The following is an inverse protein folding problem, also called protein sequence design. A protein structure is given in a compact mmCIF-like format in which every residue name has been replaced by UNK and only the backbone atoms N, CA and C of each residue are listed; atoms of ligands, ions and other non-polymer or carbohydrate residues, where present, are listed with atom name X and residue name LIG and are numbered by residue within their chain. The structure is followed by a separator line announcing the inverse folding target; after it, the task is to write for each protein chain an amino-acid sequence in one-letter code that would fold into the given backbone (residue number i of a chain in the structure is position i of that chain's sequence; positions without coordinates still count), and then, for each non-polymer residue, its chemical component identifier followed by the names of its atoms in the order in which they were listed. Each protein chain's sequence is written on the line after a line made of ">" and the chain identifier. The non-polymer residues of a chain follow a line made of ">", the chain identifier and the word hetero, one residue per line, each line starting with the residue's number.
data_IF_431313635946
#
_entry.id   IF_431313635946
#
_cell.length_a   1.000
_cell.length_b   1.000
_cell.length_c   1.000
_cell.angle_alpha   90.00
_cell.angle_beta   90.00
_cell.angle_gamma   90.00
#
_symmetry.space_group_name_H-M   'P 1'
#
loop_
_entity.id
_entity.type
_entity.pdbx_description
1 polymer ?
#
# COMPACT_ATOMS: atom_id res chain seq x y z
N UNK A 1 -45.84 3.39 -28.03
CA UNK A 1 -44.87 3.49 -26.78
C UNK A 1 -45.38 2.32 -26.28
N UNK A 2 -46.77 2.06 -26.24
CA UNK A 2 -47.00 1.02 -25.26
C UNK A 2 -46.36 -0.43 -25.39
N UNK A 3 -46.35 -0.52 -26.87
CA UNK A 3 -46.14 -1.71 -27.19
C UNK A 3 -44.45 -2.00 -27.33
N UNK A 4 -43.87 -0.99 -26.96
CA UNK A 4 -42.41 -1.24 -26.79
C UNK A 4 -41.85 -1.68 -25.18
N UNK A 5 -42.86 -0.65 -24.13
CA UNK A 5 -43.13 -0.97 -22.96
C UNK A 5 -43.13 -2.45 -22.69
N UNK A 6 -44.14 -3.21 -23.57
CA UNK A 6 -44.07 -4.72 -22.86
C UNK A 6 -43.04 -5.52 -23.78
N UNK A 7 -42.94 -5.08 -24.69
CA UNK A 7 -41.85 -6.16 -24.76
C UNK A 7 -40.23 -6.02 -24.09
N UNK A 8 -40.44 -5.00 -23.70
CA UNK A 8 -39.27 -4.79 -22.51
C UNK A 8 -39.09 -5.71 -21.23
N UNK A 9 -40.86 -5.62 -20.93
CA UNK A 9 -41.37 -6.39 -19.87
C UNK A 9 -40.98 -7.78 -19.78
N UNK A 10 -41.38 -8.46 -21.03
CA UNK A 10 -41.23 -9.95 -21.46
C UNK A 10 -40.38 -10.15 -21.36
N UNK A 11 -38.83 -9.49 -22.01
CA UNK A 11 -37.50 -9.71 -21.52
C UNK A 11 -36.80 -9.83 -20.41
N UNK A 12 -37.44 -9.09 -19.43
CA UNK A 12 -36.56 -8.90 -18.04
C UNK A 12 -37.27 -10.39 -17.55
N UNK A 13 -38.66 -10.56 -17.39
CA UNK A 13 -39.28 -11.94 -16.88
C UNK A 13 -38.79 -12.98 -16.92
N UNK A 14 -37.97 -13.29 -18.24
CA UNK A 14 -37.48 -14.40 -18.75
C UNK A 14 -35.94 -14.77 -18.59
N UNK A 15 -35.45 -13.67 -18.20
CA UNK A 15 -34.12 -13.87 -17.63
C UNK A 15 -33.83 -14.31 -15.93
N UNK A 16 -35.23 -14.40 -15.49
CA UNK A 16 -34.84 -15.19 -14.37
C UNK A 16 -35.54 -16.43 -13.79
N UNK A 17 -35.46 -17.17 -14.95
CA UNK A 17 -35.57 -18.76 -14.40
C UNK A 17 -34.42 -19.26 -15.40
N UNK A 18 -33.12 -19.70 -14.85
CA UNK A 18 -32.39 -20.13 -14.70
C UNK A 18 -32.17 -20.80 -13.40
N UNK A 19 -32.92 -22.54 -13.27
CA UNK A 19 -32.38 -23.11 -12.79
C UNK A 19 -30.76 -23.42 -12.26
N UNK A 20 -30.69 -22.90 -11.27
CA UNK A 20 -29.34 -23.48 -9.78
C UNK A 20 -29.49 -24.39 -9.34
N UNK A 21 -29.16 -25.34 -10.04
CA UNK A 21 -28.80 -26.79 -8.95
C UNK A 21 -27.74 -27.90 -9.82
N UNK A 22 -26.67 -28.15 -8.89
CA UNK A 22 -26.19 -29.40 -9.41
C UNK A 22 -24.28 -28.86 -9.79
N UNK A 23 -23.75 -28.88 -8.59
CA UNK A 23 -22.53 -29.62 -8.06
C UNK A 23 -21.85 -28.48 -7.09
N UNK A 24 -21.48 -29.05 -6.21
CA UNK A 24 -20.45 -29.64 -5.08
C UNK A 24 -20.84 -30.18 -3.42
N UNK A 25 -21.57 -31.21 -4.26
CA UNK A 25 -21.68 -32.50 -2.57
C UNK A 25 -20.17 -33.24 -3.07
N UNK A 26 -19.51 -32.93 -2.48
CA UNK A 26 -18.15 -34.02 -2.21
C UNK A 26 -17.12 -32.48 -0.85
N UNK A 27 -17.81 -33.18 0.35
CA UNK A 27 -16.47 -32.82 1.23
C UNK A 27 -17.00 -33.25 2.71
N UNK A 28 -18.08 -34.45 2.75
CA UNK A 28 -18.49 -34.44 4.07
C UNK A 28 -18.14 -36.12 4.46
N UNK A 29 -17.24 -36.85 3.81
CA UNK A 29 -16.42 -38.01 3.75
C UNK A 29 -14.99 -38.02 4.23
N UNK A 30 -14.79 -37.35 5.17
CA UNK A 30 -13.37 -38.03 5.71
C UNK A 30 -13.57 -38.04 7.67
N UNK A 31 -14.46 -38.66 7.88
CA UNK A 31 -14.24 -39.90 8.73
C UNK A 31 -13.68 -39.92 9.92
N UNK A 32 -13.86 -38.80 11.20
CA UNK A 32 -14.60 -39.71 12.21
C UNK A 32 -14.38 -41.11 12.23
N UNK A 33 -13.50 -41.38 12.54
CA UNK A 33 -13.18 -42.26 13.72
C UNK A 33 -12.24 -42.37 15.25
N UNK A 34 -12.84 -41.43 15.99
CA UNK A 34 -11.80 -41.37 17.53
C UNK A 34 -12.77 -41.90 18.70
N UNK A 35 -13.36 -42.86 19.11
CA UNK A 35 -13.46 -43.14 20.20
C UNK A 35 -13.29 -44.69 20.53
N UNK A 36 -12.66 -45.09 21.42
CA UNK A 36 -12.23 -46.37 21.91
C UNK A 36 -10.84 -46.67 23.11
N UNK A 37 -11.01 -46.52 24.23
CA UNK A 37 -10.22 -46.34 25.37
C UNK A 37 -10.12 -47.77 25.84
N UNK A 38 -8.51 -47.94 26.52
CA UNK A 38 -8.29 -49.14 27.43
C UNK A 38 -7.53 -48.95 27.53
N UNK A 39 -6.73 -48.68 29.08
CA UNK A 39 -5.54 -49.02 30.19
C UNK A 39 -4.39 -50.74 29.39
N UNK A 40 -3.55 -50.09 29.75
CA UNK A 40 -2.69 -50.40 31.05
C UNK A 40 -1.42 -50.27 31.03
N UNK A 41 -0.93 -49.98 32.69
CA UNK A 41 0.68 -49.27 33.21
C UNK A 41 1.72 -50.35 32.49
N UNK A 42 2.94 -49.42 32.79
CA UNK A 42 4.00 -50.01 33.38
C UNK A 42 5.34 -49.10 33.07
N UNK A 43 6.05 -48.29 33.83
CA UNK A 43 7.12 -47.69 33.92
C UNK A 43 8.25 -48.62 32.94
N UNK A 44 8.57 -48.30 32.30
CA UNK A 44 10.18 -49.00 31.69
C UNK A 44 10.59 -47.45 31.28
N UNK A 45 11.62 -46.77 32.11
CA UNK A 45 12.63 -46.18 31.15
C UNK A 45 13.96 -47.52 30.60
N UNK A 46 14.57 -46.79 29.62
CA UNK A 46 15.10 -45.81 29.03
C UNK A 46 15.46 -45.62 27.76
N UNK A 47 15.46 -44.42 26.85
CA UNK A 47 16.41 -43.89 25.59
C UNK A 47 16.27 -42.28 25.65
N UNK A 48 16.84 -42.00 25.94
CA UNK A 48 17.23 -40.55 25.74
C UNK A 48 17.99 -40.44 23.96
N UNK A 49 16.79 -40.31 23.25
CA UNK A 49 17.06 -39.81 21.96
C UNK A 49 16.53 -38.25 22.01
N UNK A 50 17.55 -37.27 22.18
CA UNK A 50 17.83 -36.30 21.83
C UNK A 50 17.59 -35.86 19.96
N UNK A 51 16.49 -35.80 19.67
CA UNK A 51 15.91 -35.50 18.25
C UNK A 51 16.31 -33.81 18.73
N UNK A 52 17.50 -33.50 17.77
CA UNK A 52 17.83 -32.52 17.79
C UNK A 52 16.90 -31.57 16.76
N UNK A 53 16.09 -30.72 17.28
CA UNK A 53 15.06 -29.94 16.61
C UNK A 53 15.24 -30.10 15.36
N UNK A 54 14.99 -30.10 14.28
CA UNK A 54 14.91 -29.62 12.71
C UNK A 54 15.29 -27.80 12.72
N UNK A 55 16.49 -27.92 12.01
CA UNK A 55 16.01 -25.89 12.07
C UNK A 55 15.02 -25.59 10.85
N UNK A 56 13.64 -25.23 11.23
CA UNK A 56 13.13 -24.49 10.05
C UNK A 56 13.79 -23.80 9.40
N UNK A 57 14.03 -23.83 8.23
CA UNK A 57 14.63 -22.53 7.13
C UNK A 57 14.56 -21.65 7.12
N UNK A 58 14.66 -20.60 8.26
CA UNK A 58 13.95 -19.08 8.11
C UNK A 58 14.48 -18.53 6.67
N UNK A 59 14.16 -18.54 5.83
CA UNK A 59 13.65 -17.58 4.80
C UNK A 59 13.57 -16.02 5.74
N UNK A 60 14.98 -15.25 5.63
CA UNK A 60 15.74 -14.59 6.04
C UNK A 60 15.39 -13.28 4.59
N UNK A 61 14.66 -12.99 4.65
CA UNK A 61 13.79 -11.90 3.61
C UNK A 61 14.59 -10.54 4.35
N UNK A 62 15.94 -9.98 3.03
CA UNK A 62 16.87 -8.98 3.93
C UNK A 62 14.99 -7.72 4.02
N UNK A 63 15.91 -6.64 5.08
CA UNK A 63 14.84 -5.74 5.33
C UNK A 63 15.76 -4.42 4.93
N UNK A 64 15.19 -3.31 4.53
CA UNK A 64 15.83 -1.79 4.54
C UNK A 64 14.92 -1.08 5.30
N UNK A 65 15.26 -0.39 6.26
CA UNK A 65 15.03 0.90 6.84
C UNK A 65 15.02 2.12 6.12
N UNK A 66 13.98 2.66 5.79
CA UNK A 66 13.12 3.97 5.34
C UNK A 66 12.82 4.76 5.65
N UNK A 67 12.99 6.35 5.35
CA UNK A 67 12.06 7.43 6.12
C UNK A 67 10.95 7.79 5.47
N UNK A 68 10.04 7.66 5.99
CA UNK A 68 8.49 8.57 5.56
C UNK A 68 8.31 9.85 6.48
N UNK A 69 8.04 11.16 5.52
CA UNK A 69 7.73 12.30 6.06
C UNK A 69 6.28 12.49 6.13
N UNK A 70 5.56 12.60 7.42
CA UNK A 70 4.28 13.51 7.53
C UNK A 70 4.09 14.45 8.13
N UNK A 71 2.58 14.93 8.49
CA UNK A 71 2.56 16.02 8.65
C UNK A 71 2.25 15.90 10.53
N UNK A 72 2.92 17.45 10.98
CA UNK A 72 2.28 17.11 12.46
C UNK A 72 1.34 18.39 12.54
N UNK A 73 0.19 17.67 12.72
CA UNK A 73 -1.17 18.24 13.11
C UNK A 73 -0.84 19.89 13.77
N UNK A 74 0.18 20.13 14.82
CA UNK A 74 0.27 21.05 15.42
C UNK A 74 1.14 22.56 14.83
N UNK A 75 2.44 22.28 14.26
CA UNK A 75 3.80 23.01 13.89
C UNK A 75 3.33 23.14 12.23
N UNK A 76 2.48 21.94 11.74
CA UNK A 76 2.81 22.17 10.29
C UNK A 76 3.62 21.99 9.65
N UNK A 77 4.52 21.19 10.06
CA UNK A 77 5.84 20.62 9.65
C UNK A 77 5.42 19.21 9.32
N UNK A 78 6.75 18.88 8.19
CA UNK A 78 6.74 17.27 8.46
C UNK A 78 7.79 16.76 9.24
N UNK A 79 7.34 15.73 9.80
CA UNK A 79 8.07 15.33 10.74
C UNK A 79 8.77 13.50 10.60
N UNK A 80 9.66 12.98 11.01
CA UNK A 80 9.79 11.36 9.90
C UNK A 80 9.60 10.55 10.96
N UNK A 81 9.36 9.67 10.34
CA UNK A 81 8.89 8.44 11.09
C UNK A 81 9.83 7.41 10.31
N UNK A 82 10.68 6.45 10.41
CA UNK A 82 10.97 4.75 10.34
C UNK A 82 10.24 3.70 10.19
N UNK A 83 10.26 3.18 9.02
CA UNK A 83 10.21 1.95 8.80
C UNK A 83 10.65 1.43 8.20
N UNK A 84 10.20 -0.33 8.36
CA UNK A 84 11.31 -1.40 7.71
C UNK A 84 10.31 -1.84 6.78
N UNK A 85 11.20 -1.92 5.43
CA UNK A 85 10.52 -3.15 4.58
C UNK A 85 11.04 -3.51 4.08
N UNK A 86 10.61 -5.04 3.44
CA UNK A 86 11.12 -5.74 2.56
C UNK A 86 12.17 -4.97 1.42
N UNK A 87 13.41 -5.44 1.29
CA UNK A 87 14.45 -4.71 0.21
C UNK A 87 14.07 -5.47 -1.35
N UNK A 88 13.33 -4.55 -2.06
CA UNK A 88 13.22 -4.73 -3.64
C UNK A 88 13.62 -4.16 -4.63
N UNK A 89 14.05 -4.67 -6.10
CA UNK A 89 14.57 -3.50 -7.01
C UNK A 89 13.79 -2.50 -7.40
N UNK A 90 12.73 -2.57 -6.66
CA UNK A 90 12.16 -1.38 -6.71
C UNK A 90 11.74 -0.22 -5.63
N UNK A 91 12.80 -0.07 -4.54
CA UNK A 91 12.83 0.16 -3.57
C UNK A 91 11.71 1.57 -3.44
N UNK A 92 12.04 2.69 -4.11
CA UNK A 92 11.49 3.85 -4.10
C UNK A 92 10.14 3.98 -4.61
N UNK A 93 9.88 2.60 -5.56
CA UNK A 93 7.97 2.71 -5.05
C UNK A 93 7.52 2.32 -4.26
N UNK A 94 8.14 1.05 -3.93
CA UNK A 94 7.65 0.77 -2.52
C UNK A 94 7.80 1.78 -1.11
N UNK A 95 8.97 2.15 -1.18
CA UNK A 95 8.68 3.59 -0.32
C UNK A 95 7.55 4.52 -0.27
N UNK A 96 7.13 4.74 -1.79
CA UNK A 96 5.98 5.35 -2.00
C UNK A 96 4.57 5.19 -1.59
N UNK A 97 4.66 3.54 -1.99
CA UNK A 97 3.29 3.04 -1.12
C UNK A 97 3.30 2.96 0.03
N UNK A 98 4.50 2.87 0.85
CA UNK A 98 4.55 3.05 2.67
C UNK A 98 4.08 4.66 2.83
N UNK A 99 4.11 5.44 2.58
CA UNK A 99 3.48 6.78 2.39
C UNK A 99 2.67 7.17 2.18
N UNK A 100 1.99 6.50 1.40
CA UNK A 100 0.51 6.75 0.87
C UNK A 100 -0.36 6.09 1.69
N UNK A 101 0.07 5.02 2.64
CA UNK A 101 -0.75 4.35 3.56
C UNK A 101 -0.82 4.74 5.23
N UNK A 102 -0.01 5.59 4.66
CA UNK A 102 -0.01 7.10 5.95
C UNK A 102 0.66 6.61 7.57
N UNK A 103 0.53 7.86 8.20
CA UNK A 103 1.41 7.42 9.22
C UNK A 103 1.31 6.40 10.26
N UNK A 104 2.00 5.40 11.23
CA UNK A 104 1.46 4.43 12.33
C UNK A 104 1.28 4.54 13.40
N UNK A 105 2.01 5.97 13.77
CA UNK A 105 1.81 6.73 14.60
C UNK A 105 0.55 7.60 15.21
N UNK A 106 0.36 7.89 16.28
CA UNK A 106 -1.22 8.33 16.50
C UNK A 106 -1.22 9.96 16.36
N UNK A 107 0.10 10.39 16.73
CA UNK A 107 0.32 11.95 16.51
C UNK A 107 0.58 12.53 14.83
N UNK A 108 0.82 12.07 14.08
CA UNK A 108 1.30 12.35 12.90
C UNK A 108 -0.19 12.49 11.85
N UNK A 109 -0.36 13.44 10.59
CA UNK A 109 -1.54 12.99 9.67
C UNK A 109 -0.78 12.69 8.66
N UNK A 110 -1.01 11.67 7.67
CA UNK A 110 -1.65 11.60 6.67
C UNK A 110 -1.09 13.10 5.47
N UNK A 111 0.29 12.75 4.63
CA UNK A 111 0.11 14.31 3.63
C UNK A 111 -0.03 14.10 2.01
N UNK A 112 -0.99 12.64 1.74
CA UNK A 112 -0.96 11.94 0.77
C UNK A 112 -2.96 11.51 1.24
N UNK A 113 -3.54 11.79 0.10
CA UNK A 113 -4.97 11.30 0.19
C UNK A 113 -5.14 9.59 0.10
N UNK A 114 -5.56 8.69 0.93
CA UNK A 114 -5.81 7.67 1.13
C UNK A 114 -5.98 6.68 -0.16
N UNK A 115 -7.01 6.96 -1.43
CA UNK A 115 -7.19 6.89 -2.54
C UNK A 115 -6.44 6.85 -3.38
N UNK A 116 -5.32 7.55 -3.03
CA UNK A 116 -4.02 8.13 -3.96
C UNK A 116 -3.44 6.58 -5.01
N UNK A 117 -3.39 6.57 -5.91
CA UNK A 117 -2.40 5.70 -6.21
C UNK A 117 -1.26 6.10 -6.64
N UNK A 118 -0.25 5.01 -6.48
CA UNK A 118 1.03 5.70 -7.53
C UNK A 118 0.81 4.29 -8.89
N UNK A 119 0.65 5.30 -10.24
CA UNK A 119 0.28 4.58 -11.00
C UNK A 119 2.07 4.14 -11.75
N UNK A 120 2.90 5.08 -11.66
CA UNK A 120 4.15 5.04 -11.87
C UNK A 120 5.08 5.69 -11.44
N UNK A 121 6.69 4.93 -11.99
CA UNK A 121 7.96 5.45 -10.61
C UNK A 121 8.76 4.96 -12.10
N UNK A 122 10.01 5.87 -12.35
CA UNK A 122 11.10 6.21 -12.98
C UNK A 122 12.15 6.60 -12.58
N UNK A 123 13.05 6.56 -12.13
CA UNK A 123 14.49 6.75 -11.53
C UNK A 123 15.25 6.87 -12.60
N UNK A 124 15.60 7.90 -13.16
CA UNK A 124 16.52 8.16 -14.22
C UNK A 124 18.48 7.99 -13.38
N UNK A 125 19.04 8.04 -14.53
CA UNK A 125 20.46 7.99 -14.22
C UNK A 125 21.15 9.10 -13.99
N UNK A 126 20.33 9.63 -14.35
CA UNK A 126 21.02 11.39 -14.18
C UNK A 126 20.41 11.93 -12.33
N UNK A 127 19.70 11.17 -11.66
CA UNK A 127 18.54 11.58 -10.63
C UNK A 127 17.73 12.27 -10.58
N UNK A 128 16.77 12.15 -11.50
CA UNK A 128 15.52 12.67 -11.90
C UNK A 128 14.43 11.33 -11.53
N UNK A 129 13.76 11.40 -10.25
CA UNK A 129 12.75 10.43 -10.27
C UNK A 129 11.27 11.47 -10.77
N UNK A 130 11.01 10.64 -12.02
CA UNK A 130 9.54 10.78 -12.13
C UNK A 130 8.18 9.95 -11.67
N UNK A 131 7.77 10.42 -11.46
CA UNK A 131 6.75 9.79 -10.53
C UNK A 131 5.30 10.61 -10.89
N UNK A 132 4.38 9.65 -11.13
CA UNK A 132 3.11 9.62 -11.74
C UNK A 132 1.85 9.03 -10.72
N UNK A 133 1.28 9.86 -10.60
CA UNK A 133 -0.10 9.44 -9.19
C UNK A 133 -1.42 9.69 -10.22
N UNK A 134 -2.34 8.92 -9.51
CA UNK A 134 -3.63 9.05 -9.96
C UNK A 134 -4.15 10.36 -9.60
N UNK A 135 -5.71 10.84 -10.67
CA UNK A 135 -6.02 12.07 -10.23
C UNK A 135 -6.58 12.40 -8.57
N UNK A 136 -6.89 11.01 -8.26
CA UNK A 136 -7.17 10.99 -6.32
C UNK A 136 -6.50 11.68 -5.50
N UNK A 137 -4.97 12.13 -5.97
CA UNK A 137 -3.88 13.30 -5.39
C UNK A 137 -4.52 14.80 -4.87
N UNK A 138 -4.72 15.28 -6.88
CA UNK A 138 -5.66 16.65 -6.42
C UNK A 138 -7.03 16.90 -5.85
N UNK A 139 -8.14 15.99 -6.43
CA UNK A 139 -9.27 15.65 -6.14
C UNK A 139 -9.45 15.88 -4.30
N UNK A 140 -9.04 14.77 -3.87
CA UNK A 140 -9.23 14.46 -2.42
C UNK A 140 -8.30 14.96 -1.66
N UNK A 141 -6.98 15.85 -1.98
CA UNK A 141 -6.74 16.72 -1.28
C UNK A 141 -7.42 17.97 -0.24
N UNK A 142 -7.23 18.45 1.17
CA UNK A 142 -7.59 19.40 1.36
C UNK A 142 -7.12 20.84 1.13
N UNK A 143 -8.20 21.55 0.49
CA UNK A 143 -7.90 22.91 -0.39
C UNK A 143 -6.99 24.14 1.04
N UNK A 144 -5.81 23.76 1.02
CA UNK A 144 -4.84 24.79 1.79
C UNK A 144 -3.41 24.82 1.21
N UNK A 145 -3.41 26.00 1.66
CA UNK A 145 -1.55 26.32 1.16
C UNK A 145 -0.61 25.26 1.95
N UNK A 146 -1.16 25.64 3.16
CA UNK A 146 -0.30 24.34 3.64
C UNK A 146 -0.51 22.42 3.46
N UNK A 147 -1.94 22.12 3.29
CA UNK A 147 -1.53 20.77 2.45
C UNK A 147 -0.90 20.44 1.56
N UNK A 148 -1.34 21.62 0.38
CA UNK A 148 -0.48 21.37 -0.96
C UNK A 148 1.02 21.89 -0.64
N UNK A 149 1.78 22.56 -0.03
CA UNK A 149 2.92 22.48 0.17
C UNK A 149 3.34 21.36 1.27
N UNK A 150 2.68 20.52 2.52
CA UNK A 150 3.47 19.75 2.75
C UNK A 150 3.29 17.83 2.22
N UNK A 151 2.38 17.51 1.11
CA UNK A 151 2.14 17.03 0.34
C UNK A 151 2.96 16.78 -0.61
N UNK A 152 3.76 18.08 -1.70
CA UNK A 152 4.58 18.10 -2.16
C UNK A 152 5.83 17.85 -1.66
N UNK A 153 6.10 18.80 -0.53
CA UNK A 153 7.44 18.11 0.46
C UNK A 153 7.59 17.17 0.85
N UNK A 154 6.16 16.22 1.07
CA UNK A 154 6.38 14.82 1.81
C UNK A 154 7.01 14.07 0.63
N UNK A 155 6.42 13.69 -0.28
CA UNK A 155 7.13 12.89 -1.14
C UNK A 155 8.22 13.08 -1.81
N UNK A 156 8.75 14.47 -1.99
CA UNK A 156 10.48 14.88 -2.51
C UNK A 156 11.38 14.28 -1.40
N UNK A 157 10.77 14.67 -0.21
CA UNK A 157 11.96 14.62 0.77
C UNK A 157 12.03 13.00 1.40
N UNK A 158 10.91 12.52 1.29
CA UNK A 158 10.73 11.03 1.11
C UNK A 158 11.70 10.23 0.04
N UNK A 159 11.63 10.78 -1.24
CA UNK A 159 12.49 10.22 -2.26
C UNK A 159 13.65 10.19 -2.14
N UNK A 160 14.10 11.61 -2.24
CA UNK A 160 15.34 12.39 -1.73
C UNK A 160 16.33 11.81 -0.45
N UNK A 161 16.01 10.74 0.17
CA UNK A 161 16.60 9.76 1.08
C UNK A 161 17.35 8.87 0.29
N UNK A 162 16.73 8.53 -0.83
CA UNK A 162 17.75 7.47 -1.72
C UNK A 162 19.07 8.81 -2.57
N UNK A 163 20.33 7.57 -2.69
CA UNK A 163 21.28 8.57 -2.99
C UNK A 163 21.32 8.81 -4.79
N UNK A 164 20.36 7.80 -5.47
CA UNK A 164 20.06 7.86 -6.55
C UNK A 164 19.03 9.04 -7.13
N UNK A 165 18.27 9.56 -5.84
CA UNK A 165 17.17 10.60 -6.33
C UNK A 165 17.82 11.96 -5.82
N UNK A 166 18.22 12.84 -6.73
CA UNK A 166 18.07 14.33 -6.16
C UNK A 166 17.45 14.85 -6.27
N UNK A 167 16.72 15.10 -7.44
CA UNK A 167 15.16 16.07 -8.29
C UNK A 167 13.82 14.85 -8.36
N UNK A 168 12.87 15.51 -8.19
CA UNK A 168 11.66 14.83 -8.46
C UNK A 168 10.64 15.86 -9.36
N UNK A 169 9.78 14.88 -10.26
CA UNK A 169 9.34 15.50 -11.34
C UNK A 169 7.84 14.84 -10.93
N UNK A 170 6.60 15.59 -10.74
CA UNK A 170 5.57 15.22 -10.19
C UNK A 170 4.71 15.08 -11.54
N UNK A 171 3.69 14.14 -11.67
CA UNK A 171 2.65 13.41 -12.93
C UNK A 171 1.70 13.42 -12.06
N UNK A 172 0.33 13.83 -12.76
CA UNK A 172 -1.32 13.37 -12.67
C UNK A 172 -1.78 12.77 -13.77
N UNK A 173 -2.17 11.20 -13.67
CA UNK A 173 -2.63 11.03 -15.20
C UNK A 173 -1.45 11.03 -15.72
N UNK A 174 -0.47 10.95 -16.05
CA UNK A 174 0.52 11.03 -17.15
C UNK A 174 0.98 12.49 -17.19
N UNK A 175 0.26 13.63 -16.80
CA UNK A 175 0.34 14.75 -17.23
C UNK A 175 1.78 15.65 -16.02
N UNK A 176 2.57 15.95 -16.37
CA UNK A 176 3.44 16.93 -16.18
C UNK A 176 2.98 17.86 -14.78
N UNK A 177 3.16 18.07 -13.88
CA UNK A 177 2.60 19.65 -13.00
C UNK A 177 3.40 20.35 -12.66
N UNK A 178 2.96 21.95 -12.33
CA UNK A 178 3.76 22.52 -12.03
C UNK A 178 2.97 22.78 -10.86
N UNK A 179 2.28 22.59 -10.54
CA UNK A 179 1.31 22.81 -8.99
C UNK A 179 0.31 22.20 -8.97
N UNK A 180 -0.20 21.26 -7.79
CA UNK A 180 -1.19 20.77 -7.61
C UNK A 180 -2.69 21.51 -7.44
N UNK A 181 -2.85 21.82 -6.60
CA UNK A 181 -3.99 23.19 -5.95
C UNK A 181 -4.16 24.25 -6.46
N UNK A 182 -2.76 25.18 -7.23
CA UNK A 182 -2.42 26.28 -7.67
C UNK A 182 -2.09 27.06 -5.97
N UNK A 183 -1.79 27.17 -4.66
CA UNK A 183 -0.83 27.74 -4.14
C UNK A 183 0.55 27.42 -4.39
N UNK A 184 1.42 26.09 -4.40
CA UNK A 184 2.68 26.22 -4.55
C UNK A 184 3.04 25.68 -6.24
N UNK A 185 3.41 27.01 -6.91
CA UNK A 185 3.93 26.65 -8.16
C UNK A 185 5.42 26.55 -8.04
N UNK A 186 5.93 25.63 -9.12
CA UNK A 186 7.26 25.12 -9.33
C UNK A 186 7.73 25.28 -11.13
N UNK A 187 8.70 25.71 -11.56
CA UNK A 187 8.93 25.68 -12.70
C UNK A 187 9.55 24.33 -13.92
N UNK A 188 10.79 23.75 -12.36
CA UNK A 188 11.70 22.34 -12.29
C UNK A 188 10.90 21.50 -11.70
N UNK A 189 11.86 20.25 -12.19
CA UNK A 189 12.01 19.55 -10.96
C UNK A 189 12.17 20.04 -9.23
N UNK A 190 11.65 19.37 -8.20
CA UNK A 190 11.21 19.54 -7.04
C UNK A 190 12.67 19.04 -6.51
N UNK A 191 13.40 19.82 -5.45
CA UNK A 191 14.28 19.82 -4.83
C UNK A 191 14.34 19.23 -3.11
N UNK A 192 14.65 18.34 -2.65
CA UNK A 192 14.68 18.17 -1.51
C UNK A 192 14.98 19.84 -0.29
N UNK A 193 13.44 20.21 0.72
CA UNK A 193 13.70 21.09 1.49
C UNK A 193 13.48 20.58 2.87
N UNK A 194 14.68 21.38 3.41
CA UNK A 194 15.03 20.62 5.52
C UNK A 194 14.15 21.83 5.79
N UNK A 195 13.83 23.20 5.32
CA UNK A 195 13.39 23.96 6.37
C UNK A 195 11.90 23.48 6.95
N UNK A 196 11.64 22.92 6.03
CA UNK A 196 9.69 22.47 6.51
C UNK A 196 9.88 21.15 7.14
N UNK A 197 10.69 20.43 7.31
CA UNK A 197 11.11 19.18 8.76
C UNK A 197 11.56 19.90 10.28
N UNK A 198 11.11 19.35 10.95
CA UNK A 198 11.16 19.43 12.27
C UNK A 198 12.30 18.76 13.02
#
# INVERSE_FOLDING_TARGET
>A
MHRLRYIFCLILIMCFFMPACGLLNKMKQDFKHSEGLLEDNIYDEPIVVMETPEEIPTLTTETKLITLYFADPLTKKLVSEEREIAKVTGIARATLEELIKGPLGLNLEPTIPANTKLLDINVRDDGLAIVDFSGDLIRDLPISVVAEELAVFSIVNTLTQFPTVEEVELRVEGQKMETLLGYLQWEESLIRDVSLIE
#
